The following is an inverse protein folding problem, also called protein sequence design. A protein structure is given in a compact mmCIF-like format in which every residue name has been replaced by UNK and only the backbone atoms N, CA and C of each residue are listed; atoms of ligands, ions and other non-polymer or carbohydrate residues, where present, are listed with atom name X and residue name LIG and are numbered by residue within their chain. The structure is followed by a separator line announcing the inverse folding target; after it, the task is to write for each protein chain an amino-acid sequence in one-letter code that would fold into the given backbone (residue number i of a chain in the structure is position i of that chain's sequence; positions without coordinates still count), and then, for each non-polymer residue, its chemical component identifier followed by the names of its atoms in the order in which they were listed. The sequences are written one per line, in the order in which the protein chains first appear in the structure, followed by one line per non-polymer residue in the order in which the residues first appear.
data_IF_241710515417
#
_entry.id   IF_241710515417
#
_cell.length_a   1.000
_cell.length_b   1.000
_cell.length_c   1.000
_cell.angle_alpha   90.00
_cell.angle_beta   90.00
_cell.angle_gamma   90.00
#
_symmetry.space_group_name_H-M   'P 1'
#
loop_
_entity.id
_entity.type
_entity.pdbx_description
1 polymer ?
#
# COMPACT_ATOMS: atom_id res chain seq x y z
N UNK A 1 -2.55 2.55 -13.25
CA UNK A 1 -0.79 2.05 -13.56
C UNK A 1 -0.22 3.12 -12.51
N UNK A 2 0.72 2.98 -11.61
CA UNK A 2 1.34 4.05 -11.09
C UNK A 2 2.11 4.65 -11.35
N UNK A 3 2.45 5.95 -10.70
CA UNK A 3 3.34 7.16 -11.64
C UNK A 3 4.08 7.61 -9.96
N UNK A 4 5.63 7.30 -10.17
CA UNK A 4 6.14 8.00 -9.12
C UNK A 4 6.55 9.98 -9.37
N UNK A 5 6.52 10.31 -8.07
CA UNK A 5 6.76 11.87 -8.54
C UNK A 5 8.02 11.78 -7.04
N UNK A 6 9.36 12.49 -7.72
CA UNK A 6 9.99 12.64 -6.70
C UNK A 6 9.96 14.57 -5.85
N UNK A 7 9.61 14.08 -4.36
CA UNK A 7 9.37 15.24 -4.08
C UNK A 7 10.32 16.38 -3.57
N UNK A 8 11.66 16.41 -3.84
CA UNK A 8 12.61 16.93 -3.86
C UNK A 8 12.98 18.20 -5.30
N UNK A 9 12.31 17.39 -6.32
CA UNK A 9 11.93 17.69 -7.88
C UNK A 9 11.64 17.97 -8.87
N UNK A 10 10.02 17.50 -7.89
CA UNK A 10 9.29 17.46 -8.43
C UNK A 10 9.10 16.90 -10.06
N UNK A 11 9.85 16.30 -10.23
CA UNK A 11 10.15 15.68 -11.13
C UNK A 11 9.09 14.25 -10.92
N UNK A 12 8.74 13.56 -12.31
CA UNK A 12 7.36 12.51 -12.14
C UNK A 12 8.08 11.35 -13.55
N UNK A 13 7.74 10.30 -13.12
CA UNK A 13 7.78 9.29 -14.16
C UNK A 13 6.52 8.88 -14.07
N UNK A 14 6.13 8.96 -15.52
CA UNK A 14 4.72 8.37 -15.71
C UNK A 14 4.48 6.86 -17.44
N UNK A 15 6.00 6.76 -17.53
CA UNK A 15 6.16 5.74 -18.18
C UNK A 15 6.48 4.38 -17.53
N UNK A 16 5.68 3.36 -18.21
CA UNK A 16 5.46 2.34 -17.47
C UNK A 16 7.00 1.43 -16.82
N UNK A 17 7.73 1.69 -18.11
CA UNK A 17 9.16 1.16 -18.38
C UNK A 17 9.99 1.81 -17.25
N UNK A 18 9.76 3.11 -17.17
CA UNK A 18 10.32 4.27 -16.31
C UNK A 18 10.42 3.95 -14.55
N UNK A 19 9.15 3.69 -14.29
CA UNK A 19 8.09 3.86 -13.28
C UNK A 19 8.76 1.70 -12.50
N UNK A 20 8.11 1.18 -13.57
CA UNK A 20 9.13 -0.22 -12.95
C UNK A 20 10.73 -0.24 -12.74
N UNK A 21 11.49 -0.02 -13.71
CA UNK A 21 12.50 -0.06 -13.49
C UNK A 21 13.11 0.49 -12.20
N UNK A 22 12.34 1.95 -12.00
CA UNK A 22 12.77 2.77 -11.14
C UNK A 22 12.56 2.11 -9.32
N UNK A 23 11.56 2.10 -9.07
CA UNK A 23 11.07 0.62 -8.24
C UNK A 23 11.78 -0.38 -8.14
N UNK A 24 12.04 -1.51 -9.25
CA UNK A 24 12.57 -2.51 -8.93
C UNK A 24 14.12 -2.46 -8.47
N UNK A 25 14.84 -1.22 -9.20
CA UNK A 25 16.09 -1.01 -8.61
C UNK A 25 16.17 -0.38 -7.04
N UNK A 26 15.37 -0.43 -6.02
CA UNK A 26 15.00 -0.12 -5.22
C UNK A 26 14.02 -1.19 -4.11
N UNK A 27 13.89 -2.53 -5.21
CA UNK A 27 13.59 -3.45 -4.50
C UNK A 27 12.10 -2.94 -3.96
N UNK A 28 10.99 -2.21 -4.57
CA UNK A 28 9.91 -2.17 -4.26
C UNK A 28 9.28 -3.15 -5.88
N UNK A 29 8.51 -4.14 -5.13
CA UNK A 29 7.90 -4.84 -5.83
C UNK A 29 6.64 -3.88 -6.78
N UNK A 30 6.56 -4.34 -8.06
CA UNK A 30 4.92 -3.64 -8.29
C UNK A 30 4.63 -4.78 -9.83
N UNK A 31 3.26 -4.63 -9.48
CA UNK A 31 2.91 -5.03 -10.56
C UNK A 31 0.99 -5.04 -10.53
N UNK A 32 1.23 -4.96 -11.71
CA UNK A 32 -0.39 -4.70 -12.49
C UNK A 32 -1.74 -5.65 -12.33
N UNK A 33 -2.19 -5.95 -11.85
CA UNK A 33 -3.33 -6.32 -11.77
C UNK A 33 -4.73 -6.51 -12.61
N UNK A 34 -4.85 -7.84 -13.20
CA UNK A 34 -6.34 -6.80 -14.12
C UNK A 34 -7.34 -6.92 -13.17
N UNK A 35 -8.13 -5.47 -12.74
CA UNK A 35 -9.15 -5.43 -11.66
C UNK A 35 -10.44 -5.57 -12.52
N UNK A 36 -10.75 -5.78 -13.53
CA UNK A 36 -12.16 -6.00 -14.67
C UNK A 36 -12.50 -7.37 -13.94
N UNK A 37 -12.01 -8.01 -13.52
CA UNK A 37 -12.17 -9.01 -13.16
C UNK A 37 -13.50 -8.96 -11.90
N UNK A 38 -13.21 -8.03 -11.24
CA UNK A 38 -14.07 -7.81 -10.18
C UNK A 38 -15.89 -7.51 -10.27
N UNK A 39 -16.92 -8.23 -9.65
CA UNK A 39 -18.29 -8.02 -10.10
C UNK A 39 -18.51 -6.39 -10.11
N UNK A 40 -19.24 -6.12 -11.09
CA UNK A 40 -19.52 -4.88 -11.31
C UNK A 40 -20.57 -4.35 -9.91
N UNK A 41 -21.06 -5.03 -8.97
CA UNK A 41 -21.15 -4.34 -7.71
C UNK A 41 -20.25 -4.19 -6.58
N UNK A 42 -19.23 -4.62 -6.82
CA UNK A 42 -17.91 -3.83 -6.07
C UNK A 42 -17.38 -2.68 -6.47
N UNK A 43 -17.48 -3.15 -7.49
CA UNK A 43 -16.41 -1.33 -8.21
C UNK A 43 -16.77 -0.44 -7.64
N UNK A 44 -15.53 0.56 -7.36
CA UNK A 44 -16.46 1.41 -6.28
C UNK A 44 -17.12 1.75 -4.93
N UNK A 45 -16.96 0.33 -4.33
CA UNK A 45 -18.00 0.06 -3.64
C UNK A 45 -17.04 0.29 -2.09
N UNK A 46 -17.25 0.98 -1.23
CA UNK A 46 -16.69 1.17 -0.14
C UNK A 46 -16.96 1.00 1.48
N UNK A 47 -18.36 0.85 1.38
CA UNK A 47 -19.13 0.14 2.52
C UNK A 47 -18.84 -1.71 2.37
N UNK A 48 -18.00 -2.13 2.63
CA UNK A 48 -18.44 -3.88 2.66
C UNK A 48 -18.56 -4.66 3.52
N UNK A 49 -19.62 -5.26 3.07
CA UNK A 49 -19.90 -6.38 3.90
C UNK A 49 -18.86 -7.61 3.77
N UNK A 50 -18.97 -8.28 5.14
CA UNK A 50 -17.74 -9.34 5.33
C UNK A 50 -18.44 -10.61 3.38
N UNK A 51 -19.12 -10.62 2.90
CA UNK A 51 -19.60 -11.57 2.02
C UNK A 51 -18.57 -10.42 0.57
N UNK A 52 -18.50 -8.92 0.74
CA UNK A 52 -18.60 -8.51 -0.09
C UNK A 52 -16.70 -8.45 0.00
N UNK A 53 -16.14 -8.84 1.39
CA UNK A 53 -14.74 -8.58 1.20
C UNK A 53 -13.95 -10.19 0.70
N UNK A 54 -14.93 -11.20 1.02
CA UNK A 54 -14.45 -12.59 0.55
C UNK A 54 -14.75 -12.83 -0.77
N UNK A 55 -15.48 -12.18 -1.40
CA UNK A 55 -15.45 -12.14 -2.93
C UNK A 55 -14.38 -11.61 -3.77
N UNK A 56 -14.11 -9.82 -3.17
CA UNK A 56 -12.91 -9.73 -3.63
C UNK A 56 -11.62 -10.60 -3.41
N UNK A 57 -10.88 -11.03 -2.32
CA UNK A 57 -10.20 -12.18 -2.37
C UNK A 57 -10.46 -13.52 -3.36
N UNK A 58 -11.54 -13.64 -3.50
CA UNK A 58 -11.33 -14.81 -4.17
C UNK A 58 -11.44 -14.41 -5.78
N UNK A 59 -11.94 -13.31 -6.07
CA UNK A 59 -11.57 -12.56 -7.13
C UNK A 59 -10.20 -12.99 -7.60
N UNK A 60 -8.89 -12.22 -7.01
CA UNK A 60 -7.94 -12.13 -7.08
C UNK A 60 -7.23 -13.53 -6.20
N UNK A 61 -7.90 -14.37 -6.00
CA UNK A 61 -7.01 -15.42 -5.20
C UNK A 61 -5.73 -15.96 -6.05
N UNK A 62 -6.17 -16.31 -7.56
CA UNK A 62 -4.67 -16.91 -8.48
C UNK A 62 -3.21 -15.91 -8.50
N UNK A 63 -3.80 -14.12 -8.18
CA UNK A 63 -2.63 -13.38 -8.04
C UNK A 63 -2.32 -13.52 -6.46
N UNK A 64 -2.95 -13.12 -5.76
CA UNK A 64 -2.44 -13.58 -4.23
C UNK A 64 -2.15 -14.52 -3.68
N UNK A 65 -2.20 -15.54 -4.35
CA UNK A 65 -1.37 -17.12 -4.22
C UNK A 65 0.15 -17.09 -4.95
N UNK A 66 0.03 -16.76 -5.96
CA UNK A 66 0.95 -16.54 -7.17
C UNK A 66 2.53 -15.87 -6.09
N UNK A 67 2.06 -14.67 -6.07
CA UNK A 67 2.90 -13.72 -4.86
C UNK A 67 3.47 -14.18 -3.58
N UNK A 68 2.41 -14.75 -3.12
CA UNK A 68 2.50 -15.30 -1.80
C UNK A 68 3.27 -16.96 -2.05
N UNK A 69 3.15 -17.47 -2.78
CA UNK A 69 4.40 -18.56 -3.38
C UNK A 69 5.80 -18.01 -3.47
N UNK A 70 5.62 -16.75 -4.23
CA UNK A 70 6.94 -16.26 -4.46
C UNK A 70 7.53 -15.82 -3.50
N UNK A 71 6.98 -14.97 -2.13
CA UNK A 71 7.76 -14.24 -1.42
C UNK A 71 7.46 -14.58 -0.13
N UNK A 72 6.76 -15.89 0.35
CA UNK A 72 6.53 -16.36 1.24
C UNK A 72 5.64 -15.74 2.64
N UNK A 73 4.40 -14.97 2.05
CA UNK A 73 3.48 -14.60 2.38
C UNK A 73 2.91 -15.32 3.07
N UNK A 74 1.80 -15.40 3.76
CA UNK A 74 0.91 -16.49 4.62
C UNK A 74 -0.71 -15.89 4.71
N UNK A 75 -1.25 -14.41 4.93
CA UNK A 75 -2.56 -14.18 4.91
C UNK A 75 -2.80 -12.83 4.10
N UNK A 76 -4.33 -12.83 3.97
CA UNK A 76 -4.46 -11.71 2.96
C UNK A 76 -5.76 -11.29 3.90
N UNK A 77 -6.00 -10.01 3.88
CA UNK A 77 -7.31 -9.52 4.14
C UNK A 77 -7.83 -8.22 3.07
N UNK A 78 -9.02 -7.13 3.89
CA UNK A 78 -9.64 -6.12 2.95
C UNK A 78 -9.63 -5.23 3.93
N UNK A 79 -8.73 -3.78 3.92
CA UNK A 79 -8.96 -2.80 4.20
C UNK A 79 -9.98 -1.88 3.63
N UNK A 80 -10.85 -1.26 3.87
CA UNK A 80 -11.54 -0.30 3.44
C UNK A 80 -11.43 1.34 4.50
N UNK A 81 -11.18 2.20 3.68
CA UNK A 81 -10.98 3.58 4.03
C UNK A 81 -11.83 4.51 3.10
N UNK A 82 -12.83 5.40 3.88
CA UNK A 82 -12.89 6.59 2.89
C UNK A 82 -14.12 7.55 4.06
N UNK A 83 -14.77 8.25 3.49
CA UNK A 83 -15.31 9.49 4.82
C UNK A 83 -16.16 8.64 5.38
N UNK A 84 -17.14 7.32 5.01
CA UNK A 84 -17.85 6.40 5.96
C UNK A 84 -17.22 5.41 7.05
N UNK A 85 -15.88 6.04 6.94
CA UNK A 85 -15.17 5.11 8.32
C UNK A 85 -15.03 5.81 9.66
N UNK A 86 -15.52 5.43 10.70
CA UNK A 86 -15.32 5.86 12.11
C UNK A 86 -13.95 6.62 12.52
N UNK A 87 -13.97 7.66 12.77
CA UNK A 87 -12.84 7.92 13.13
C UNK A 87 -11.82 8.43 11.74
N UNK A 88 -12.25 8.13 10.93
CA UNK A 88 -10.83 8.87 9.48
C UNK A 88 -9.89 9.16 9.53
N UNK A 89 -10.38 10.20 10.17
CA UNK A 89 -8.97 11.25 10.50
C UNK A 89 -7.65 10.62 11.58
N UNK A 90 -8.33 10.51 12.64
CA UNK A 90 -7.27 9.96 13.68
C UNK A 90 -6.34 8.24 13.36
N UNK A 91 -7.26 7.53 12.30
CA UNK A 91 -6.77 6.60 11.97
C UNK A 91 -5.99 7.15 10.43
N UNK A 92 -5.68 8.20 10.00
CA UNK A 92 -4.53 8.34 8.75
C UNK A 92 -3.48 9.19 9.29
N UNK A 93 -3.68 9.80 10.23
CA UNK A 93 -2.62 10.52 11.45
C UNK A 93 -1.37 9.53 11.58
N UNK A 94 -1.78 8.30 12.22
CA UNK A 94 -1.14 7.29 12.11
C UNK A 94 -0.47 6.52 10.81
N UNK A 95 -0.97 6.46 9.87
CA UNK A 95 -0.62 6.27 8.31
C UNK A 95 0.44 7.08 7.90
N UNK A 96 0.25 8.30 8.61
CA UNK A 96 0.85 9.76 7.82
C UNK A 96 2.29 9.71 8.55
N UNK A 97 2.29 9.07 9.95
CA UNK A 97 3.76 9.34 10.52
C UNK A 97 4.66 8.26 10.12
N UNK A 98 5.79 8.53 9.18
CA UNK A 98 7.14 8.18 8.96
C UNK A 98 7.07 6.50 10.14
N UNK A 99 7.18 5.41 9.50
CA UNK A 99 7.01 4.31 9.73
C UNK A 99 8.22 3.17 9.24
N UNK A 100 8.86 2.37 9.73
CA UNK A 100 9.21 0.91 9.40
C UNK A 100 8.45 -0.24 9.69
N UNK A 101 8.57 -1.25 9.04
CA UNK A 101 7.80 -2.48 9.30
C UNK A 101 9.18 -3.72 9.42
N UNK A 102 9.16 -4.81 10.31
CA UNK A 102 10.14 -5.90 10.13
C UNK A 102 9.27 -6.50 9.49
N UNK A 103 8.34 -6.79 8.62
CA UNK A 103 8.08 -7.55 7.40
C UNK A 103 7.72 -6.49 6.40
N UNK A 104 7.55 -7.41 4.82
CA UNK A 104 7.15 -6.54 3.37
C UNK A 104 6.09 -5.76 3.97
N UNK A 105 5.66 -4.84 3.67
CA UNK A 105 4.10 -3.78 3.40
C UNK A 105 3.71 -4.04 2.03
N UNK A 106 2.68 -5.18 2.10
CA UNK A 106 1.65 -5.53 0.70
C UNK A 106 0.75 -5.08 0.78
N UNK A 107 0.80 -4.11 -0.62
CA UNK A 107 -0.95 -3.72 -0.71
C UNK A 107 -1.50 -3.24 -2.54
N UNK A 108 -2.01 -4.28 -2.50
CA UNK A 108 -3.40 -4.37 -4.00
C UNK A 108 -4.08 -3.48 -3.91
N UNK A 109 -4.38 -2.29 -4.52
CA UNK A 109 -5.42 -1.46 -5.21
C UNK A 109 -6.52 -2.02 -5.81
N UNK A 110 -7.82 -1.78 -4.70
CA UNK A 110 -9.40 -2.73 -5.41
C UNK A 110 -10.28 -1.60 -6.13
N UNK A 111 -9.81 -0.11 -5.44
CA UNK A 111 -10.86 1.20 -5.55
C UNK A 111 -9.87 1.82 -4.74
N UNK A 112 -10.38 3.06 -5.42
CA UNK A 112 -9.71 4.72 -4.78
C UNK A 112 -8.49 4.40 -5.02
N UNK A 113 -7.65 5.31 -4.70
CA UNK A 113 -6.67 5.84 -4.62
C UNK A 113 -5.79 6.20 -3.09
N UNK A 114 -4.10 5.66 -3.13
CA UNK A 114 -3.40 5.62 -2.20
C UNK A 114 -2.09 6.23 -2.45
N UNK A 115 -1.23 6.46 -1.92
CA UNK A 115 -0.12 7.17 -1.62
C UNK A 115 1.19 7.28 -0.76
N UNK A 116 2.58 5.97 -1.38
CA UNK A 116 3.44 5.75 -0.56
C UNK A 116 4.54 6.74 -0.86
N UNK A 117 4.62 7.63 0.35
CA UNK A 117 5.91 8.23 -0.07
C UNK A 117 7.37 6.84 0.76
N UNK A 118 8.25 6.78 -0.14
CA UNK A 118 9.09 6.29 0.77
C UNK A 118 10.58 6.85 0.56
N UNK A 119 11.22 6.73 1.43
CA UNK A 119 12.61 7.52 1.68
C UNK A 119 13.65 6.52 1.05
N UNK A 120 14.38 7.28 0.26
CA UNK A 120 15.85 7.03 -0.73
C UNK A 120 17.10 7.65 -0.01
N UNK A 121 17.94 7.18 -0.40
CA UNK A 121 18.90 8.27 0.61
C UNK A 121 19.98 8.96 -1.24
N UNK A 122 19.77 8.54 -2.00
CA UNK A 122 20.03 9.23 -3.51
C UNK A 122 19.34 10.37 -3.54
N UNK A 123 17.56 9.76 -3.78
CA UNK A 123 16.75 11.04 -4.17
C UNK A 123 15.75 11.66 -3.69
N UNK A 124 16.05 11.30 -1.77
CA UNK A 124 15.18 11.49 -0.89
C UNK A 124 13.73 10.77 -0.99
N UNK A 125 12.70 11.38 -0.34
CA UNK A 125 11.62 11.35 -0.37
C UNK A 125 11.41 11.41 -2.40
N UNK A 126 10.29 9.75 -2.19
CA UNK A 126 9.69 10.03 -3.68
C UNK A 126 8.05 9.47 -3.19
N UNK A 127 7.16 9.45 -4.12
CA UNK A 127 5.72 9.44 -3.64
C UNK A 127 5.46 8.18 -4.86
N UNK A 128 5.15 7.15 -4.88
CA UNK A 128 4.11 6.15 -5.14
C UNK A 128 2.77 6.25 -5.25
N UNK A 129 2.04 7.06 -6.84
CA UNK A 129 0.66 7.06 -6.44
C UNK A 129 -0.13 6.26 -7.00
N UNK A 130 -0.59 5.22 -6.69
CA UNK A 130 -1.31 4.17 -7.00
C UNK A 130 -3.10 4.01 -7.02
N UNK A 131 -3.28 3.37 -8.04
CA UNK A 131 -4.66 2.81 -8.76
C UNK A 131 -5.38 2.08 -9.03
N UNK A 132 -6.50 1.93 -9.17
CA UNK A 132 -6.69 0.34 -9.12
C UNK A 132 -6.25 -0.17 -9.88
N UNK A 133 -6.23 -1.61 -9.78
CA UNK A 133 -4.58 -2.83 -10.18
C UNK A 133 -3.42 -2.54 -9.69
N UNK A 134 -2.59 -1.11 -9.52
CA UNK A 134 -1.63 -1.27 -8.84
C UNK A 134 -1.72 -2.94 -7.31
N UNK A 135 -0.25 -3.28 -7.83
CA UNK A 135 0.07 -4.47 -6.20
C UNK A 135 1.50 -3.49 -5.69
N UNK A 136 1.82 -3.41 -4.87
CA UNK A 136 2.96 -2.63 -4.26
C UNK A 136 3.30 -3.58 -2.97
N UNK A 137 4.60 -3.68 -3.45
CA UNK A 137 5.53 -4.49 -2.05
C UNK A 137 7.05 -3.90 -1.39
N UNK A 138 6.40 -2.54 0.04
CA UNK A 138 7.33 -1.92 0.56
C UNK A 138 8.41 -3.08 1.08
N UNK A 139 9.63 -2.80 0.84
CA UNK A 139 10.71 -3.93 1.42
C UNK A 139 10.85 -3.87 3.19
N UNK A 140 10.73 -4.51 3.66
CA UNK A 140 11.31 -4.39 5.23
C UNK A 140 12.47 -3.33 6.18
N UNK A 141 12.35 -2.55 6.81
CA UNK A 141 13.20 -1.61 7.62
C UNK A 141 13.17 -0.68 5.98
N UNK A 142 12.45 -0.52 5.47
CA UNK A 142 12.07 1.00 4.53
C UNK A 142 11.38 1.74 5.10
N UNK A 143 12.02 3.41 5.50
CA UNK A 143 11.30 4.07 5.86
C UNK A 143 9.83 4.83 5.05
N UNK A 144 9.04 4.48 5.19
CA UNK A 144 7.77 5.08 4.42
C UNK A 144 6.94 6.20 5.32
N UNK A 145 5.87 6.30 4.85
CA UNK A 145 4.16 6.11 4.98
C UNK A 145 2.97 6.72 4.38
N UNK A 146 1.75 6.37 4.57
CA UNK A 146 1.24 6.59 3.61
C UNK A 146 -0.01 7.30 3.93
N UNK A 147 -0.38 8.14 2.75
CA UNK A 147 -1.93 9.15 2.66
C UNK A 147 -2.48 8.61 1.61
N UNK A 148 -4.20 8.81 1.94
CA UNK A 148 -4.68 8.97 0.61
C UNK A 148 -4.51 9.89 -0.15
N UNK A 149 -5.19 10.11 -1.55
CA UNK A 149 -5.21 11.27 -2.54
C UNK A 149 -6.94 12.07 -2.10
N UNK A 150 -7.47 13.14 -2.98
CA UNK A 150 -7.26 14.21 -2.91
C UNK A 150 -9.32 13.33 -2.47
N UNK A 151 -9.64 12.29 -3.30
CA UNK A 151 -10.68 11.56 -2.98
C UNK A 151 -11.22 10.35 -1.83
N UNK A 152 -9.96 10.85 -0.83
CA UNK A 152 -9.90 10.28 0.34
C UNK A 152 -10.63 8.78 0.21
N UNK A 153 -10.49 8.12 -0.25
CA UNK A 153 -11.02 6.66 -0.52
C UNK A 153 -10.15 6.04 -0.88
N UNK A 154 -10.16 4.50 -0.37
CA UNK A 154 -9.50 3.22 -0.98
C UNK A 154 -10.05 2.08 -0.55
N UNK A 155 -9.84 0.86 -1.47
CA UNK A 155 -10.17 -0.37 -0.90
C UNK A 155 -9.20 -1.00 -1.33
N UNK A 156 -7.96 -1.86 -0.35
CA UNK A 156 -6.87 -2.71 -0.43
C UNK A 156 -6.84 -4.02 -0.28
N UNK A 157 -6.67 -4.58 -0.65
CA UNK A 157 -6.05 -6.00 0.07
C UNK A 157 -4.74 -6.06 0.50
N UNK A 158 -4.87 -6.36 1.75
CA UNK A 158 -3.27 -6.13 2.73
C UNK A 158 -2.63 -8.23 2.66
N UNK A 159 -1.45 -8.30 2.38
CA UNK A 159 -0.89 -9.38 2.50
C UNK A 159 0.08 -9.41 3.20
N UNK A 160 0.46 -10.11 3.86
CA UNK A 160 0.83 -10.59 5.30
C UNK A 160 2.01 -11.37 5.33
N UNK A 161 3.61 -11.45 5.85
CA UNK A 161 3.94 -12.34 6.30
C UNK A 161 3.62 -12.94 6.95
N UNK A 162 3.08 -12.33 8.43
CA UNK A 162 2.91 -12.59 9.73
C UNK A 162 1.84 -11.48 10.29
N UNK A 163 1.30 -12.05 11.18
CA UNK A 163 0.42 -10.79 11.75
C UNK A 163 1.16 -9.78 12.83
N UNK A 164 2.30 -9.96 12.79
CA UNK A 164 3.15 -9.53 13.84
C UNK A 164 3.94 -8.15 13.21
N UNK A 165 4.31 -8.64 12.45
CA UNK A 165 5.64 -8.04 11.51
C UNK A 165 4.97 -6.61 10.53
N UNK A 166 3.24 -6.25 10.50
CA UNK A 166 3.32 -5.26 9.98
C UNK A 166 2.99 -4.05 10.90
N UNK A 167 3.10 -3.91 12.38
CA UNK A 167 3.47 -3.25 14.05
C UNK A 167 4.17 -1.80 12.81
N UNK A 168 3.99 -0.57 13.06
CA UNK A 168 4.26 0.16 12.77
C UNK A 168 5.55 0.68 13.61
N UNK A 169 6.58 1.11 13.23
CA UNK A 169 7.81 1.18 14.18
C UNK A 169 8.31 2.82 13.50
N UNK A 170 8.23 3.57 14.48
CA UNK A 170 8.39 5.08 14.49
C UNK A 170 9.55 5.41 14.82
N UNK A 171 10.83 4.76 15.46
CA UNK A 171 11.85 5.19 16.27
C UNK A 171 11.51 6.45 17.28
N UNK A 172 12.37 6.00 18.42
CA UNK A 172 12.44 6.39 19.91
C UNK A 172 12.22 7.72 19.32
N UNK A 173 11.19 8.44 20.18
CA UNK A 173 11.31 9.67 20.88
C UNK A 173 12.84 9.94 21.84
N UNK A 174 13.59 10.97 21.56
CA UNK A 174 14.99 10.70 22.71
C UNK A 174 14.78 10.57 23.91
N UNK A 175 13.28 10.73 24.56
CA UNK A 175 12.68 10.67 25.59
C UNK A 175 12.13 9.87 26.48
N UNK A 176 12.89 8.85 26.87
CA UNK A 176 12.72 7.44 28.33
C UNK A 176 14.38 7.43 28.69
N UNK A 177 14.65 8.76 28.38
CA UNK A 177 15.57 8.50 30.03
C UNK A 177 14.86 8.42 31.51
N UNK A 178 14.91 7.36 31.46
CA UNK A 178 14.50 7.16 33.46
C UNK A 178 15.24 7.76 34.41
N UNK A 179 14.30 8.64 34.93
CA UNK A 179 14.92 9.14 36.19
C UNK A 179 14.05 8.44 37.27
#
# INVERSE_FOLDING_TARGET
MATVLFQKTNERYTDQNEVSAFLSSRGVLYEQWDVSKLPAELVDTYTLTDADKQTILDTFQPEITDVSERRGYQTADIISLSDATPNLDELLVNFQKEHHHTDDEVRFIVSGHGVFAIQDDEVGYYNIELNPGDLISVPVNTRHYFTLQDDRKVVAVRIFVTTDGWVPIYEKDPLETTN
#
